data_IF_158106484854
#
_entry.id   IF_158106484854
#
_cell.length_a   1.000
_cell.length_b   1.000
_cell.length_c   1.000
_cell.angle_alpha   90.00
_cell.angle_beta   90.00
_cell.angle_gamma   90.00
#
_symmetry.space_group_name_H-M   'P 1'
#
loop_
_entity.id
_entity.type
_entity.pdbx_description
1 polymer ?
#
# COMPACT_ATOMS: atom_id res chain seq x y z
N UNK A 1 43.54 -19.35 -66.23
CA UNK A 1 43.61 -18.61 -65.34
C UNK A 1 42.21 -17.63 -64.24
N UNK A 2 41.38 -17.93 -65.06
CA UNK A 2 39.72 -17.32 -64.79
C UNK A 2 39.46 -17.99 -63.60
N UNK A 3 39.07 -19.53 -63.77
CA UNK A 3 38.44 -19.97 -62.69
C UNK A 3 38.97 -20.76 -61.52
N UNK A 4 39.81 -19.95 -60.80
CA UNK A 4 40.29 -20.24 -59.36
C UNK A 4 39.42 -18.86 -58.75
N UNK A 5 39.26 -17.77 -59.14
CA UNK A 5 38.85 -16.85 -58.32
C UNK A 5 37.71 -16.94 -58.33
N UNK A 6 36.74 -17.71 -59.07
CA UNK A 6 35.43 -17.87 -59.06
C UNK A 6 34.65 -18.84 -57.67
N UNK A 7 35.83 -19.53 -57.30
CA UNK A 7 35.36 -20.57 -55.89
C UNK A 7 36.18 -19.54 -54.86
N UNK A 8 37.07 -18.69 -54.76
CA UNK A 8 37.40 -18.28 -53.82
C UNK A 8 36.20 -17.43 -53.01
N UNK A 9 35.85 -16.17 -53.73
CA UNK A 9 34.42 -15.02 -53.71
C UNK A 9 33.36 -15.95 -53.20
N UNK A 10 32.82 -17.12 -53.56
CA UNK A 10 31.65 -18.08 -53.38
C UNK A 10 31.93 -18.45 -51.56
N UNK A 11 33.17 -19.08 -51.46
CA UNK A 11 33.35 -18.98 -49.86
C UNK A 11 33.67 -18.09 -49.10
N UNK A 12 34.44 -17.23 -49.52
CA UNK A 12 34.29 -16.05 -48.89
C UNK A 12 32.89 -15.43 -48.40
N UNK A 13 32.01 -15.36 -49.12
CA UNK A 13 30.57 -14.54 -49.39
C UNK A 13 29.75 -15.61 -48.17
N UNK A 14 29.89 -16.74 -48.66
CA UNK A 14 29.43 -17.97 -47.68
C UNK A 14 29.71 -17.86 -45.98
N UNK A 15 31.23 -17.22 -45.49
CA UNK A 15 31.55 -17.22 -44.42
C UNK A 15 31.02 -15.50 -44.16
N UNK A 16 30.82 -15.18 -44.79
CA UNK A 16 30.83 -13.33 -44.25
C UNK A 16 28.91 -13.87 -43.83
N UNK A 17 28.42 -14.52 -44.85
CA UNK A 17 26.78 -14.56 -44.90
C UNK A 17 26.76 -15.79 -43.43
N UNK A 18 27.32 -16.68 -42.87
CA UNK A 18 27.68 -17.55 -41.81
C UNK A 18 27.38 -16.87 -40.82
N UNK A 19 28.89 -16.26 -40.69
CA UNK A 19 29.17 -15.19 -39.82
C UNK A 19 27.70 -14.10 -39.44
N UNK A 20 27.34 -13.18 -40.22
CA UNK A 20 26.14 -12.42 -40.13
C UNK A 20 24.96 -13.13 -39.44
N UNK A 21 24.52 -14.68 -40.17
CA UNK A 21 23.42 -15.20 -39.43
C UNK A 21 23.76 -16.12 -38.02
N UNK A 22 25.05 -15.82 -37.98
CA UNK A 22 25.44 -16.82 -36.70
C UNK A 22 25.06 -15.69 -35.08
N UNK A 23 26.00 -13.91 -36.13
CA UNK A 23 25.60 -12.67 -34.97
C UNK A 23 24.32 -11.80 -35.01
N UNK A 24 23.60 -12.14 -35.90
CA UNK A 24 22.03 -11.59 -35.70
C UNK A 24 21.38 -11.90 -34.24
N UNK A 25 21.25 -13.03 -33.93
CA UNK A 25 20.53 -13.46 -32.71
C UNK A 25 21.41 -13.01 -31.27
N UNK A 26 22.42 -12.21 -31.57
CA UNK A 26 23.22 -11.98 -29.90
C UNK A 26 23.31 -10.42 -29.63
N UNK A 27 22.28 -9.54 -30.79
CA UNK A 27 21.94 -7.77 -30.70
C UNK A 27 20.48 -7.89 -29.68
N UNK A 28 20.34 -9.23 -29.56
CA UNK A 28 19.18 -8.40 -29.00
C UNK A 28 18.87 -9.49 -27.42
N UNK A 29 19.51 -9.13 -27.13
CA UNK A 29 19.48 -9.61 -25.48
C UNK A 29 20.35 -9.37 -24.60
N UNK A 30 20.11 -7.93 -23.47
CA UNK A 30 20.52 -7.76 -22.56
C UNK A 30 20.13 -6.35 -21.63
N UNK A 31 18.96 -5.66 -22.09
CA UNK A 31 18.51 -4.95 -20.79
C UNK A 31 18.79 -5.81 -19.09
N UNK A 32 19.98 -5.26 -18.89
CA UNK A 32 20.62 -6.03 -17.42
C UNK A 32 20.04 -4.89 -16.21
N UNK A 33 19.05 -4.98 -15.86
CA UNK A 33 18.56 -3.67 -14.41
C UNK A 33 19.65 -3.96 -13.62
N UNK A 34 19.56 -2.41 -13.17
CA UNK A 34 20.27 -2.08 -11.92
C UNK A 34 19.94 -2.96 -10.46
N UNK A 35 20.84 -3.66 -9.56
CA UNK A 35 20.06 -4.65 -8.61
C UNK A 35 19.24 -3.87 -7.49
N UNK A 36 19.04 -2.70 -7.08
CA UNK A 36 18.28 -1.89 -6.73
C UNK A 36 16.97 -2.15 -7.85
N UNK A 37 17.05 -1.58 -9.12
CA UNK A 37 16.49 -1.92 -9.99
C UNK A 37 15.90 -3.66 -10.08
N UNK A 38 16.64 -4.20 -9.44
CA UNK A 38 16.31 -5.72 -9.55
C UNK A 38 15.22 -6.47 -8.13
N UNK A 39 15.48 -5.52 -7.51
CA UNK A 39 14.32 -6.06 -6.16
C UNK A 39 13.46 -5.28 -6.60
N UNK A 40 13.23 -3.93 -7.16
CA UNK A 40 12.19 -3.16 -7.70
C UNK A 40 11.46 -4.04 -8.86
N UNK A 41 12.24 -4.44 -9.64
CA UNK A 41 11.46 -5.41 -11.20
C UNK A 41 10.68 -6.72 -10.13
N UNK A 42 11.66 -7.00 -9.18
CA UNK A 42 11.32 -8.42 -8.33
C UNK A 42 9.78 -7.67 -7.72
N UNK A 43 9.71 -6.79 -6.81
CA UNK A 43 8.23 -6.56 -6.53
C UNK A 43 7.48 -6.29 -7.81
N UNK A 44 7.78 -5.77 -8.76
CA UNK A 44 6.63 -5.35 -9.60
C UNK A 44 6.18 -6.36 -10.37
N UNK A 45 7.48 -7.52 -11.20
CA UNK A 45 6.88 -8.61 -11.19
C UNK A 45 6.16 -9.51 -10.55
N UNK A 46 5.88 -9.51 -9.34
CA UNK A 46 5.37 -10.02 -8.12
C UNK A 46 3.98 -9.64 -8.16
N UNK A 47 4.11 -8.25 -8.12
CA UNK A 47 2.68 -7.34 -8.68
C UNK A 47 1.81 -7.67 -9.86
N UNK A 48 2.54 -7.80 -10.72
CA UNK A 48 2.05 -8.43 -12.13
C UNK A 48 1.60 -9.49 -11.80
N UNK A 49 1.77 -10.46 -11.28
CA UNK A 49 1.79 -12.31 -11.08
C UNK A 49 0.90 -12.04 -10.19
N UNK A 50 0.74 -11.25 -9.29
CA UNK A 50 -0.63 -11.46 -8.18
C UNK A 50 -1.86 -10.77 -8.91
N UNK A 51 -1.79 -10.11 -9.55
CA UNK A 51 -2.85 -9.28 -10.08
C UNK A 51 -3.10 -9.92 -11.58
N UNK A 52 -2.12 -11.06 -12.17
CA UNK A 52 -2.62 -12.10 -13.00
C UNK A 52 -3.12 -12.81 -12.61
N UNK A 53 -2.75 -13.27 -11.40
CA UNK A 53 -3.54 -14.71 -10.45
C UNK A 53 -4.48 -14.18 -10.12
N UNK A 54 -5.06 -12.84 -9.36
CA UNK A 54 -6.00 -12.73 -9.55
C UNK A 54 -7.34 -12.95 -10.31
N UNK A 55 -7.18 -12.12 -11.44
CA UNK A 55 -7.99 -12.27 -12.44
C UNK A 55 -7.98 -13.75 -13.32
N UNK A 56 -7.17 -14.51 -13.22
CA UNK A 56 -7.76 -15.90 -13.41
C UNK A 56 -8.20 -16.40 -12.43
N UNK A 57 -8.59 -16.43 -11.26
CA UNK A 57 -9.03 -16.55 -9.73
C UNK A 57 -10.79 -16.01 -10.04
N UNK A 58 -10.41 -14.90 -10.38
CA UNK A 58 -12.12 -14.08 -10.47
C UNK A 58 -13.12 -14.79 -11.67
N UNK A 59 -12.05 -15.45 -12.85
CA UNK A 59 -12.96 -16.76 -13.31
C UNK A 59 -13.13 -17.29 -13.13
N UNK A 60 -12.45 -17.90 -12.27
CA UNK A 60 -13.10 -19.33 -11.33
C UNK A 60 -14.04 -19.39 -10.61
N UNK A 61 -13.60 -18.19 -9.59
CA UNK A 61 -14.41 -18.08 -8.58
C UNK A 61 -15.36 -17.04 -8.41
N UNK A 62 -15.40 -16.29 -9.22
CA UNK A 62 -16.21 -15.07 -9.22
C UNK A 62 -15.64 -13.70 -8.98
N UNK A 63 -16.44 -12.92 -8.36
CA UNK A 63 -16.01 -11.12 -7.74
C UNK A 63 -15.03 -11.53 -6.63
N UNK A 64 -13.69 -11.09 -6.57
CA UNK A 64 -13.13 -10.83 -5.09
C UNK A 64 -13.62 -11.03 -3.74
N UNK A 65 -14.71 -10.14 -3.95
CA UNK A 65 -15.46 -9.92 -2.79
C UNK A 65 -16.12 -10.87 -1.98
N UNK A 66 -16.68 -12.32 -2.73
CA UNK A 66 -17.31 -13.00 -2.74
C UNK A 66 -16.14 -14.69 -2.54
N UNK A 67 -15.21 -14.70 -2.50
CA UNK A 67 -14.54 -15.39 -2.40
C UNK A 67 -14.38 -16.17 -0.72
N UNK A 68 -14.26 -17.37 -0.43
CA UNK A 68 -13.83 -17.94 1.27
C UNK A 68 -12.49 -17.72 1.12
N UNK A 69 -12.38 -17.81 2.46
CA UNK A 69 -11.13 -17.74 3.40
C UNK A 69 -9.72 -18.54 2.39
N UNK A 70 -10.16 -20.00 2.01
CA UNK A 70 -9.29 -20.56 1.42
C UNK A 70 -8.87 -19.75 0.62
N UNK A 71 -9.86 -19.67 -0.50
CA UNK A 71 -9.36 -19.52 -1.83
C UNK A 71 -8.44 -17.54 -1.59
N UNK A 72 -8.77 -16.67 -1.03
CA UNK A 72 -8.63 -15.62 -0.48
C UNK A 72 -6.71 -15.52 -0.48
N UNK A 73 -6.42 -16.81 0.73
CA UNK A 73 -5.83 -17.03 1.32
C UNK A 73 -4.86 -17.68 0.23
N UNK A 74 -5.15 -18.71 -0.87
CA UNK A 74 -4.26 -19.35 -1.59
C UNK A 74 -3.57 -17.88 -2.91
N UNK A 75 -4.54 -17.53 -2.91
CA UNK A 75 -3.73 -16.09 -3.42
C UNK A 75 -3.11 -15.23 -2.90
N UNK A 76 -3.34 -14.99 -1.89
CA UNK A 76 -2.11 -14.17 -0.62
C UNK A 76 -0.55 -14.93 -0.31
N UNK A 77 -0.85 -16.09 -0.49
CA UNK A 77 0.32 -17.24 -0.19
C UNK A 77 1.05 -16.55 -1.75
N UNK A 78 1.25 -15.83 -2.67
CA UNK A 78 2.20 -15.89 -3.19
C UNK A 78 2.93 -14.72 -2.69
N UNK A 79 2.49 -13.38 -2.06
CA UNK A 79 3.02 -12.57 -1.40
C UNK A 79 3.62 -12.95 -0.03
N UNK A 80 3.23 -14.17 0.27
CA UNK A 80 3.76 -14.59 1.38
C UNK A 80 5.26 -15.46 1.00
N UNK A 81 5.18 -16.55 0.04
CA UNK A 81 6.11 -17.13 -0.63
C UNK A 81 7.28 -16.44 -1.30
N UNK A 82 7.05 -15.13 -1.92
CA UNK A 82 8.32 -14.41 -1.94
C UNK A 82 8.63 -13.55 -1.77
N UNK A 83 8.26 -12.96 -0.14
CA UNK A 83 8.42 -12.07 0.74
C UNK A 83 8.31 -10.78 0.37
N UNK A 84 6.86 -10.74 -0.06
CA UNK A 84 6.73 -9.11 -0.43
C UNK A 84 6.42 -7.86 0.72
N UNK A 85 6.94 -6.92 0.49
CA UNK A 85 7.34 -6.19 1.60
C UNK A 85 5.78 -5.31 1.69
N UNK A 86 4.94 -6.01 2.73
CA UNK A 86 3.98 -5.39 2.63
C UNK A 86 3.28 -4.27 3.59
N UNK A 87 4.19 -3.93 4.46
CA UNK A 87 4.12 -2.92 4.83
C UNK A 87 3.23 -3.09 6.09
N UNK A 88 2.20 -2.04 6.11
CA UNK A 88 0.74 -1.85 7.33
C UNK A 88 -0.54 -2.67 6.27
N UNK A 89 -0.13 -3.38 5.39
CA UNK A 89 -0.99 -4.15 4.80
C UNK A 89 -1.30 -5.60 5.69
N UNK A 90 -2.35 -6.10 5.70
CA UNK A 90 -3.52 -7.43 5.73
C UNK A 90 -3.07 -8.51 4.80
N UNK A 91 -2.68 -9.29 4.97
CA UNK A 91 -2.71 -10.82 4.37
C UNK A 91 -3.44 -11.90 4.79
N UNK A 92 -4.90 -12.14 4.07
CA UNK A 92 -5.44 -13.15 4.13
C UNK A 92 -4.84 -14.96 4.41
N UNK A 93 -4.93 -15.13 5.61
CA UNK A 93 -4.50 -16.46 5.14
C UNK A 93 -5.27 -17.57 6.16
N UNK A 94 -4.67 -18.90 6.40
CA UNK A 94 -5.29 -19.83 7.26
C UNK A 94 -4.87 -19.86 8.58
N UNK A 95 -5.94 -20.11 9.21
CA UNK A 95 -5.89 -20.15 11.11
C UNK A 95 -5.29 -21.79 11.82
N UNK A 96 -4.08 -21.68 11.65
CA UNK A 96 -3.06 -22.62 12.49
C UNK A 96 -4.12 -23.37 13.54
N UNK A 97 -3.20 -24.30 13.80
CA UNK A 97 -3.71 -25.11 15.09
C UNK A 97 -3.55 -24.66 16.52
N UNK A 98 -2.95 -23.53 16.46
CA UNK A 98 -2.73 -22.81 17.88
C UNK A 98 -3.44 -21.87 17.86
N UNK A 99 -4.41 -21.36 16.72
CA UNK A 99 -5.90 -20.20 16.16
C UNK A 99 -7.05 -20.73 16.85
N UNK A 100 -7.95 -19.53 16.85
CA UNK A 100 -9.46 -19.74 17.23
C UNK A 100 -9.80 -20.58 15.59
N UNK A 101 -10.37 -21.90 15.88
CA UNK A 101 -11.30 -22.19 14.73
C UNK A 101 -12.10 -21.22 14.13
N UNK A 102 -11.85 -22.03 13.11
CA UNK A 102 -13.60 -21.28 12.41
C UNK A 102 -14.81 -21.00 13.73
N UNK A 103 -15.37 -22.36 13.31
CA UNK A 103 -16.01 -22.58 14.31
C UNK A 103 -16.36 -21.91 15.68
N UNK A 104 -14.86 -21.87 16.31
CA UNK A 104 -15.22 -21.05 17.35
C UNK A 104 -15.40 -19.30 17.55
N UNK A 105 -14.69 -19.54 16.44
CA UNK A 105 -14.40 -17.69 15.87
C UNK A 105 -15.98 -17.58 15.42
N UNK A 106 -16.71 -17.50 15.09
CA UNK A 106 -18.23 -17.56 14.38
C UNK A 106 -19.21 -17.70 16.39
N UNK A 107 -18.98 -18.57 16.74
CA UNK A 107 -19.62 -18.60 18.24
C UNK A 107 -19.36 -17.46 19.44
N UNK A 108 -17.77 -16.59 19.04
CA UNK A 108 -17.20 -16.22 19.59
C UNK A 108 -17.62 -14.60 19.51
N UNK A 109 -17.75 -14.19 17.88
CA UNK A 109 -18.75 -13.53 17.09
C UNK A 109 -19.81 -12.90 17.81
N UNK A 110 -21.13 -13.61 17.47
CA UNK A 110 -22.02 -13.91 17.93
C UNK A 110 -22.37 -13.86 19.31
N UNK A 111 -21.62 -14.68 20.12
CA UNK A 111 -21.57 -13.94 21.76
C UNK A 111 -21.22 -12.56 21.85
N UNK A 112 -20.68 -12.06 20.98
CA UNK A 112 -19.77 -10.51 21.75
C UNK A 112 -20.70 -9.40 21.05
N UNK A 113 -21.47 -9.76 19.85
CA UNK A 113 -22.62 -8.81 19.24
C UNK A 113 -23.79 -9.49 20.13
N UNK A 114 -24.21 -10.40 20.87
CA UNK A 114 -25.34 -10.67 21.95
C UNK A 114 -24.98 -10.01 22.85
N UNK A 115 -24.01 -9.74 23.83
CA UNK A 115 -23.22 -9.33 24.83
C UNK A 115 -23.48 -7.19 24.27
N UNK A 116 -22.94 -7.25 23.58
CA UNK A 116 -22.41 -5.37 23.23
C UNK A 116 -24.12 -4.70 23.15
N UNK A 117 -24.94 -5.58 22.51
CA UNK A 117 -25.97 -4.90 22.00
C UNK A 117 -27.25 -5.47 22.74
N UNK A 118 -27.42 -6.56 23.48
CA UNK A 118 -28.38 -7.00 24.47
C UNK A 118 -28.92 -8.14 23.30
N UNK A 119 -28.59 -8.11 22.18
CA UNK A 119 -29.71 -9.13 21.12
C UNK A 119 -29.34 -10.57 21.84
N UNK A 120 -30.90 -11.26 20.77
CA UNK A 120 -30.18 -12.63 20.33
C UNK A 120 -30.06 -12.72 19.30
N UNK A 121 -29.12 -12.78 18.90
CA UNK A 121 -28.52 -12.91 17.41
C UNK A 121 -28.38 -14.56 16.91
N UNK A 122 -29.51 -15.54 15.90
CA UNK A 122 -28.41 -16.92 15.24
C UNK A 122 -28.02 -16.14 13.97
N UNK A 123 -26.58 -17.20 14.07
CA UNK A 123 -25.68 -16.98 12.69
C UNK A 123 -26.67 -17.35 11.90
N UNK A 124 -27.48 -18.28 11.88
CA UNK A 124 -28.53 -18.86 10.28
C UNK A 124 -29.42 -17.66 9.61
N UNK A 125 -29.73 -16.17 10.50
CA UNK A 125 -30.53 -15.97 9.99
C UNK A 125 -29.64 -14.51 9.11
N UNK A 126 -28.35 -15.09 8.96
CA UNK A 126 -27.51 -13.96 8.18
C UNK A 126 -26.62 -14.52 7.10
N UNK A 127 -26.50 -14.16 5.91
CA UNK A 127 -25.33 -14.28 5.26
C UNK A 127 -23.94 -13.88 6.48
N UNK A 128 -23.46 -14.86 5.88
CA UNK A 128 -21.84 -14.57 6.88
C UNK A 128 -20.42 -14.61 6.48
N UNK A 129 -19.97 -13.25 6.27
CA UNK A 129 -18.42 -13.45 5.53
C UNK A 129 -17.56 -13.48 7.17
N UNK A 130 -16.39 -13.84 6.04
CA UNK A 130 -15.35 -14.85 7.36
C UNK A 130 -13.96 -14.29 6.39
N UNK A 131 -12.88 -13.72 7.29
CA UNK A 131 -11.62 -13.18 7.09
C UNK A 131 -10.78 -13.53 7.96
N UNK A 132 -9.51 -13.69 7.76
CA UNK A 132 -8.93 -14.52 8.99
C UNK A 132 -7.13 -14.06 8.28
N UNK A 133 -6.94 -12.77 8.93
CA UNK A 133 -5.76 -11.92 8.36
C UNK A 133 -4.81 -12.40 9.36
N UNK A 134 -3.51 -11.87 8.88
CA UNK A 134 -2.15 -12.01 9.75
C UNK A 134 -1.78 -10.25 8.91
N UNK A 135 -1.16 -9.78 9.75
CA UNK A 135 -0.53 -8.85 9.99
C UNK A 135 1.13 -8.46 10.47
N UNK A 136 2.06 -8.53 9.23
CA UNK A 136 3.20 -8.95 9.50
C UNK A 136 4.16 -8.07 10.34
N UNK A 137 3.67 -6.89 10.30
CA UNK A 137 4.61 -5.74 11.55
C UNK A 137 4.46 -5.60 12.51
N UNK A 138 3.20 -6.38 13.01
CA UNK A 138 2.70 -6.60 14.00
C UNK A 138 2.95 -7.89 14.81
N UNK A 139 3.26 -8.63 14.28
CA UNK A 139 3.10 -10.22 14.71
C UNK A 139 1.36 -10.89 14.61
N UNK A 140 0.63 -10.46 14.28
CA UNK A 140 -0.47 -10.16 14.75
C UNK A 140 -1.56 -10.98 14.12
N UNK A 141 -2.08 -12.14 14.33
CA UNK A 141 -3.45 -12.42 13.68
C UNK A 141 -5.14 -12.04 14.20
N UNK A 142 -5.84 -12.09 13.43
CA UNK A 142 -6.75 -11.50 13.11
C UNK A 142 -8.47 -12.05 12.71
N UNK A 143 -9.34 -12.45 13.30
CA UNK A 143 -10.51 -12.85 12.69
C UNK A 143 -11.35 -11.43 12.56
N UNK A 144 -11.99 -11.66 11.08
CA UNK A 144 -13.30 -10.50 10.92
C UNK A 144 -14.37 -11.04 10.65
N UNK A 145 -14.70 -11.02 11.32
CA UNK A 145 -16.52 -12.11 11.02
C UNK A 145 -17.32 -11.02 10.52
N UNK A 146 -18.30 -10.75 10.23
CA UNK A 146 -18.88 -10.03 9.15
C UNK A 146 -21.01 -10.74 9.35
N UNK A 147 -21.77 -10.63 10.26
CA UNK A 147 -22.76 -10.88 9.76
C UNK A 147 -23.94 -9.87 8.93
N UNK A 148 -24.08 -10.60 7.72
CA UNK A 148 -25.06 -9.60 6.81
C UNK A 148 -26.20 -10.09 6.92
N UNK A 149 -27.31 -8.93 6.53
CA UNK A 149 -28.73 -9.35 6.54
C UNK A 149 -29.59 -8.41 5.56
N UNK A 150 -29.72 -8.66 4.30
CA UNK A 150 -30.40 -7.92 3.50
C UNK A 150 -31.91 -8.34 3.69
N UNK A 151 -32.68 -6.80 3.52
CA UNK A 151 -34.13 -6.92 3.76
C UNK A 151 -34.54 -5.92 2.60
N UNK A 152 -35.77 -5.72 2.68
CA UNK A 152 -36.60 -4.55 1.66
C UNK A 152 -36.37 -3.27 1.99
N UNK A 153 -36.37 -3.54 3.64
CA UNK A 153 -35.71 -2.18 4.08
C UNK A 153 -33.99 -1.77 4.75
N UNK A 154 -33.47 -2.58 3.78
CA UNK A 154 -31.87 -2.39 3.97
C UNK A 154 -31.19 -3.24 4.63
N UNK A 155 -29.84 -2.98 4.36
CA UNK A 155 -28.95 -4.49 4.64
C UNK A 155 -28.48 -3.83 6.36
N UNK A 156 -28.43 -4.61 7.04
CA UNK A 156 -28.12 -4.80 8.56
C UNK A 156 -26.64 -5.80 8.30
N UNK A 157 -26.08 -5.05 9.22
CA UNK A 157 -24.10 -5.90 9.38
C UNK A 157 -24.10 -5.57 10.28
N UNK A 158 -23.24 -6.62 11.42
CA UNK A 158 -22.44 -6.85 12.96
C UNK A 158 -21.19 -7.23 12.17
N UNK A 159 -20.49 -6.75 12.76
CA UNK A 159 -18.61 -6.88 12.34
C UNK A 159 -18.46 -6.85 13.78
N UNK A 160 -17.04 -7.99 13.71
CA UNK A 160 -16.62 -8.31 15.12
C UNK A 160 -15.60 -8.79 15.03
N UNK A 161 -14.69 -8.12 15.23
CA UNK A 161 -12.26 -8.16 15.00
C UNK A 161 -11.82 -8.39 16.27
N UNK A 162 -11.79 -9.54 15.94
CA UNK A 162 -10.79 -9.91 17.59
C UNK A 162 -9.19 -10.75 17.09
N UNK A 163 -8.49 -10.58 18.07
CA UNK A 163 -7.11 -11.11 18.29
C UNK A 163 -7.20 -12.97 18.01
N UNK A 164 -6.23 -13.26 17.32
CA UNK A 164 -6.21 -15.06 17.75
C UNK A 164 -4.72 -15.23 17.82
N UNK A 165 -4.19 -16.24 19.00
CA UNK A 165 -5.53 -16.88 19.88
C UNK A 165 -5.84 -16.30 20.77
N UNK A 166 -5.55 -15.20 21.76
CA UNK A 166 -5.92 -14.50 22.69
C UNK A 166 -7.49 -13.84 22.87
N UNK A 167 -8.08 -13.92 22.06
CA UNK A 167 -9.43 -13.62 21.63
C UNK A 167 -9.70 -12.35 22.30
N UNK A 168 -8.96 -11.30 22.07
CA UNK A 168 -9.40 -9.76 22.38
C UNK A 168 -9.92 -9.09 21.55
N UNK A 169 -10.96 -8.65 21.76
CA UNK A 169 -11.85 -7.46 20.71
C UNK A 169 -10.93 -6.30 20.38
N UNK A 170 -11.12 -6.20 19.44
CA UNK A 170 -10.38 -5.23 18.88
C UNK A 170 -11.72 -4.10 18.33
N UNK A 171 -12.81 -5.14 18.05
CA UNK A 171 -13.75 -4.14 17.43
C UNK A 171 -15.63 -5.08 17.47
N UNK A 172 -16.42 -4.50 17.75
CA UNK A 172 -17.74 -5.04 17.80
C UNK A 172 -18.54 -4.14 17.62
N UNK A 173 -19.23 -3.79 15.93
CA UNK A 173 -19.94 -2.97 15.78
C UNK A 173 -20.81 -3.39 14.77
N UNK A 174 -22.34 -2.49 15.06
CA UNK A 174 -23.54 -2.40 14.43
C UNK A 174 -23.75 -1.46 13.25
N UNK A 175 -23.86 -2.08 12.10
CA UNK A 175 -23.91 -1.17 10.97
C UNK A 175 -25.44 -1.62 10.48
N UNK A 176 -26.59 -0.18 9.98
CA UNK A 176 -27.41 -0.37 9.42
C UNK A 176 -26.74 0.67 8.15
N UNK A 177 -27.47 0.06 6.83
CA UNK A 177 -27.37 0.67 5.97
C UNK A 177 -25.58 1.70 5.45
N UNK A 178 -24.59 0.56 5.99
CA UNK A 178 -23.16 1.62 6.31
C UNK A 178 -23.38 2.17 7.59
N UNK A 179 -24.29 2.64 8.33
CA UNK A 179 -24.28 3.46 9.51
C UNK A 179 -23.88 2.45 10.77
N UNK A 180 -22.92 2.71 11.65
CA UNK A 180 -22.22 2.40 12.89
C UNK A 180 -23.84 2.90 13.81
N UNK A 181 -24.60 2.44 14.42
CA UNK A 181 -25.30 2.29 15.49
C UNK A 181 -24.35 2.13 16.68
N UNK A 182 -25.02 3.12 17.40
CA UNK A 182 -24.37 2.69 18.62
C UNK A 182 -25.20 1.96 20.08
N UNK A 183 -24.94 1.25 20.51
CA UNK A 183 -25.54 0.56 21.32
C UNK A 183 -26.34 0.77 22.23
N UNK A 184 -26.28 2.29 22.66
CA UNK A 184 -27.59 2.63 23.48
C UNK A 184 -28.43 2.84 22.56
N UNK A 185 -28.69 2.62 22.41
CA UNK A 185 -30.09 3.05 20.65
C UNK A 185 -30.67 1.68 20.31
N UNK A 186 -30.18 0.80 20.95
CA UNK A 186 -30.75 -0.22 20.40
C UNK A 186 -31.88 -1.33 21.17
N UNK A 187 -32.39 -0.22 22.70
CA UNK A 187 -33.30 -0.61 23.32
C UNK A 187 -34.41 -0.34 22.54
N UNK A 188 -35.63 -1.35 21.85
CA UNK A 188 -36.28 -0.76 21.18
C UNK A 188 -37.78 -0.12 21.66
N UNK A 189 -37.53 1.11 21.87
CA UNK A 189 -38.67 1.85 22.63
C UNK A 189 -38.25 3.57 22.30
N UNK A 190 -38.13 4.02 21.36
CA UNK A 190 -38.62 4.87 20.45
C UNK A 190 -39.98 4.70 19.92
N UNK A 191 -41.33 5.07 20.10
CA UNK A 191 -42.58 5.26 19.59
C UNK A 191 -42.26 6.42 18.94
N UNK A 192 -42.16 6.96 17.82
CA UNK A 192 -42.14 8.50 16.52
C UNK A 192 -43.70 8.03 16.17
N UNK A 193 -44.22 8.77 16.33
CA UNK A 193 -45.64 8.27 15.31
C UNK A 193 -45.37 8.86 14.22
N UNK A 194 -45.86 8.09 13.10
CA UNK A 194 -46.01 8.39 11.79
C UNK A 194 -46.98 9.44 12.19
N UNK A 195 -46.67 10.53 11.28
CA UNK A 195 -47.96 11.79 10.25
C UNK A 195 -46.84 11.23 8.78
N UNK A 196 -48.20 11.30 8.20
CA UNK A 196 -48.04 10.80 6.53
C UNK A 196 -47.26 12.21 5.88
N UNK A 197 -46.11 12.11 5.60
CA UNK A 197 -45.60 13.40 5.03
C UNK A 197 -45.81 13.24 3.22
N UNK A 198 -46.28 13.61 2.70
CA UNK A 198 -46.60 13.82 1.07
C UNK A 198 -44.96 13.86 0.46
N UNK A 199 -44.54 12.71 -0.14
CA UNK A 199 -43.46 12.49 -0.97
C UNK A 199 -43.44 13.67 -1.97
N UNK A 200 -42.37 14.59 -1.79
CA UNK A 200 -41.42 15.23 -2.43
C UNK A 200 -40.48 15.49 -2.41
N UNK A 201 -39.68 14.46 -2.65
CA UNK A 201 -37.79 14.51 -2.83
C UNK A 201 -37.49 15.93 -4.13
N UNK A 202 -37.12 17.14 -3.13
CA UNK A 202 -36.60 17.90 -4.06
C UNK A 202 -35.14 17.72 -3.93
N UNK A 203 -34.71 17.19 -3.35
CA UNK A 203 -32.90 16.85 -3.43
C UNK A 203 -32.90 15.96 -3.64
N UNK A 204 -32.08 15.45 -5.26
CA UNK A 204 -31.70 14.24 -5.49
C UNK A 204 -30.51 13.63 -5.04
N UNK A 205 -29.70 12.86 -4.98
CA UNK A 205 -28.44 11.53 -4.93
C UNK A 205 -27.43 12.57 -5.02
N UNK A 206 -27.22 12.74 -5.64
CA UNK A 206 -25.83 13.66 -6.01
C UNK A 206 -26.01 15.60 -5.22
N UNK A 207 -26.98 15.59 -5.18
CA UNK A 207 -27.00 17.19 -4.28
C UNK A 207 -26.71 16.87 -3.25
N UNK A 208 -27.54 15.68 -2.48
CA UNK A 208 -26.95 15.21 -1.32
C UNK A 208 -25.51 14.95 -0.96
N UNK A 209 -24.75 14.01 -1.90
CA UNK A 209 -23.35 13.98 -1.24
C UNK A 209 -23.05 14.98 -1.47
N UNK A 210 -22.89 16.00 -2.91
CA UNK A 210 -22.31 17.36 -2.90
C UNK A 210 -22.07 18.21 -1.61
N UNK A 211 -23.52 18.23 -1.06
CA UNK A 211 -23.64 19.11 0.38
C UNK A 211 -22.52 18.10 1.09
N UNK A 212 -22.67 16.91 1.27
CA UNK A 212 -22.38 15.90 2.73
C UNK A 212 -20.52 16.68 2.43
N UNK A 213 -19.98 16.28 0.89
CA UNK A 213 -18.77 17.00 0.91
C UNK A 213 -18.07 18.44 1.31
N UNK A 214 -19.02 19.01 0.95
CA UNK A 214 -19.11 20.45 1.61
C UNK A 214 -19.19 20.60 2.96
N UNK A 215 -19.88 20.06 3.21
CA UNK A 215 -19.99 19.89 5.20
C UNK A 215 -18.53 19.27 5.64
N UNK A 216 -18.18 18.25 5.11
CA UNK A 216 -16.78 17.35 5.57
C UNK A 216 -15.74 17.90 5.32
N UNK A 217 -15.86 19.37 4.50
CA UNK A 217 -14.76 20.10 3.78
C UNK A 217 -14.79 21.42 5.37
N UNK A 218 -16.04 21.97 5.57
CA UNK A 218 -16.41 23.20 6.43
C UNK A 218 -16.50 22.27 8.09
N UNK A 219 -16.59 21.19 8.72
CA UNK A 219 -16.74 21.01 9.38
C UNK A 219 -15.94 20.02 10.31
N UNK A 220 -15.16 19.29 9.86
CA UNK A 220 -13.54 18.61 9.60
C UNK A 220 -13.00 18.85 9.06
N UNK A 221 -12.80 20.02 8.30
CA UNK A 221 -11.55 20.68 7.63
C UNK A 221 -10.66 19.66 6.75
N UNK A 222 -10.85 19.00 6.08
CA UNK A 222 -10.99 18.47 5.02
C UNK A 222 -10.35 19.13 3.94
N UNK A 223 -9.22 18.91 3.06
CA UNK A 223 -9.00 19.77 1.58
C UNK A 223 -9.57 18.72 0.35
N UNK A 224 -9.93 19.04 -0.72
CA UNK A 224 -10.71 18.09 -1.71
C UNK A 224 -9.13 17.06 -2.14
N UNK A 225 -8.03 17.05 -1.96
CA UNK A 225 -6.83 16.11 -2.49
C UNK A 225 -7.11 14.90 -1.33
N UNK A 226 -7.86 15.32 -0.14
CA UNK A 226 -7.59 14.07 0.97
C UNK A 226 -8.90 13.54 0.72
N UNK A 227 -9.88 13.96 0.27
CA UNK A 227 -11.23 13.34 -0.26
C UNK A 227 -10.93 12.54 -1.61
N UNK A 228 -10.16 12.40 -1.93
CA UNK A 228 -10.26 11.69 -2.75
C UNK A 228 -9.85 9.78 -2.48
N UNK A 229 -9.63 9.94 -1.40
CA UNK A 229 -8.91 8.76 -0.67
C UNK A 229 -10.43 8.24 0.11
N UNK A 230 -11.66 8.77 0.02
CA UNK A 230 -13.07 8.39 0.79
C UNK A 230 -13.77 7.75 -0.45
N UNK A 231 -14.41 6.64 0.00
CA UNK A 231 -15.81 6.25 -1.09
C UNK A 231 -16.64 6.81 0.08
N UNK A 232 -17.64 7.30 -0.89
CA UNK A 232 -18.60 7.30 -0.33
C UNK A 232 -19.73 6.86 -0.79
N UNK A 233 -20.97 6.39 -0.07
CA UNK A 233 -22.30 5.71 -0.26
C UNK A 233 -23.27 6.46 -0.10
N UNK A 234 -24.25 6.88 -0.37
CA UNK A 234 -25.69 8.21 -0.62
C UNK A 234 -26.57 7.07 -0.43
N UNK A 235 -27.37 6.58 0.36
CA UNK A 235 -28.64 5.86 0.63
C UNK A 235 -30.11 6.74 1.40
N UNK A 236 -31.06 6.29 0.74
CA UNK A 236 -32.18 7.40 1.17
C UNK A 236 -32.76 6.39 2.24
N UNK A 237 -33.14 7.26 3.22
CA UNK A 237 -34.27 6.71 4.77
C UNK A 237 -35.72 7.35 4.60
N UNK A 238 -36.33 6.69 4.20
CA UNK A 238 -38.05 6.68 4.45
C UNK A 238 -38.17 7.27 5.79
N UNK A 239 -37.23 6.38 6.78
CA UNK A 239 -37.83 7.22 7.99
C UNK A 239 -37.30 8.50 8.40
N UNK A 240 -36.20 8.71 8.07
CA UNK A 240 -36.08 10.18 8.25
C UNK A 240 -36.39 11.46 7.12
N UNK A 241 -36.85 11.01 6.47
CA UNK A 241 -37.35 11.25 4.73
C UNK A 241 -35.62 12.31 4.74
N UNK A 242 -34.53 11.75 4.50
CA UNK A 242 -33.37 12.25 4.59
C UNK A 242 -32.46 11.53 3.63
N UNK A 243 -31.36 11.96 2.53
CA UNK A 243 -30.22 11.44 2.08
C UNK A 243 -29.37 10.74 3.19
N UNK A 244 -28.99 9.54 3.62
CA UNK A 244 -27.73 9.50 4.34
C UNK A 244 -26.38 9.21 3.51
N UNK A 245 -25.64 10.44 3.67
CA UNK A 245 -23.91 9.87 3.15
C UNK A 245 -23.10 9.48 4.18
N UNK A 246 -22.59 8.39 3.38
CA UNK A 246 -20.98 7.55 4.26
C UNK A 246 -20.06 7.94 3.74
N UNK A 247 -19.06 8.43 4.91
CA UNK A 247 -17.66 8.57 3.44
C UNK A 247 -16.79 7.74 4.76
N UNK A 248 -16.25 6.66 3.79
CA UNK A 248 -15.16 5.39 4.79
C UNK A 248 -13.57 5.62 3.52
N UNK A 249 -13.45 5.79 4.53
CA UNK A 249 -11.71 5.80 4.11
C UNK A 249 -11.33 4.18 3.54
N UNK A 250 -10.74 3.61 2.11
CA UNK A 250 -10.56 2.66 1.86
C UNK A 250 -9.46 2.36 1.34
N UNK A 251 -8.50 3.60 1.44
CA UNK A 251 -7.01 3.54 1.35
C UNK A 251 -6.51 3.82 2.60
N UNK A 252 -5.24 3.10 2.89
CA UNK A 252 -4.14 3.45 4.13
C UNK A 252 -4.97 3.74 4.92
N UNK A 253 -4.50 2.59 5.86
CA UNK A 253 -4.77 2.70 7.76
C UNK A 253 -6.41 3.15 7.70
N UNK A 254 -7.63 2.05 7.12
CA UNK A 254 -9.11 3.06 7.30
C UNK A 254 -9.89 2.95 9.04
N UNK A 255 -8.87 1.65 9.51
CA UNK A 255 -9.60 1.36 10.92
C UNK A 255 -8.61 3.08 11.88
N UNK A 256 -7.76 3.58 10.99
CA UNK A 256 -7.51 4.59 12.06
C UNK A 256 -7.99 6.13 11.91
N UNK A 257 -8.94 6.09 10.61
CA UNK A 257 -9.36 7.24 10.03
C UNK A 257 -10.65 7.03 10.25
N UNK A 258 -11.96 5.96 10.35
CA UNK A 258 -13.03 5.64 10.83
C UNK A 258 -13.80 6.19 9.82
N UNK A 259 -15.27 6.07 9.96
CA UNK A 259 -16.46 6.82 9.01
C UNK A 259 -16.87 7.80 9.54
N UNK A 260 -17.09 8.70 8.84
CA UNK A 260 -17.82 9.76 8.91
C UNK A 260 -19.75 9.83 8.16
N UNK A 261 -20.69 10.35 9.01
CA UNK A 261 -21.84 10.19 8.51
C UNK A 261 -22.47 11.57 8.13
N UNK A 262 -23.08 11.84 7.74
CA UNK A 262 -24.41 12.98 7.12
C UNK A 262 -25.26 12.61 6.83
N UNK A 263 -26.22 13.59 7.61
CA UNK A 263 -27.81 13.13 7.36
C UNK A 263 -28.37 14.42 6.52
N UNK A 264 -28.84 14.41 5.28
CA UNK A 264 -29.06 15.72 4.74
C UNK A 264 -30.82 15.44 4.42
N UNK A 265 -31.74 16.70 4.51
CA UNK A 265 -32.70 16.53 4.40
C UNK A 265 -33.38 16.36 3.06
N UNK A 266 -34.16 15.47 2.64
CA UNK A 266 -35.16 15.46 1.49
C UNK A 266 -35.29 16.17 0.95
N UNK A 267 -36.13 17.37 1.56
CA UNK A 267 -37.00 18.06 0.92
C UNK A 267 -35.41 19.61 0.78
N UNK A 268 -35.13 19.68 1.94
CA UNK A 268 -34.47 21.37 2.05
C UNK A 268 -33.02 21.27 1.50
N UNK A 269 -32.54 19.93 1.65
CA UNK A 269 -31.05 19.72 1.37
C UNK A 269 -30.18 20.31 2.39
N UNK A 270 -30.52 20.75 3.05
CA UNK A 270 -29.67 20.72 4.71
C UNK A 270 -29.53 19.81 5.28
N UNK A 271 -28.08 19.86 6.05
CA UNK A 271 -27.43 19.28 7.13
C UNK A 271 -28.34 18.83 8.16
N UNK A 272 -28.96 17.90 8.90
CA UNK A 272 -29.94 17.81 10.20
C UNK A 272 -28.92 17.01 11.04
N UNK A 273 -27.69 16.09 10.49
CA UNK A 273 -26.86 15.57 11.35
C UNK A 273 -25.47 15.10 10.89
N UNK A 274 -24.72 15.19 11.70
CA UNK A 274 -23.36 14.37 11.15
C UNK A 274 -22.60 13.85 12.24
N UNK A 275 -21.96 12.83 12.42
CA UNK A 275 -21.13 12.25 12.97
C UNK A 275 -19.71 11.59 12.35
N UNK A 276 -19.04 11.44 13.48
CA UNK A 276 -17.36 10.77 13.02
C UNK A 276 -17.34 9.90 14.24
N UNK A 277 -17.65 8.12 13.82
CA UNK A 277 -17.47 7.42 15.09
C UNK A 277 -15.98 7.17 15.93
N UNK A 278 -14.48 7.60 15.44
CA UNK A 278 -13.65 7.85 16.32
C UNK A 278 -13.25 9.69 17.20
N UNK A 279 -14.48 10.36 16.69
CA UNK A 279 -14.41 11.82 17.05
C UNK A 279 -13.68 11.86 18.89
N UNK A 280 -14.64 11.37 19.60
CA UNK A 280 -14.82 11.03 21.17
C UNK A 280 -13.16 10.53 21.66
N UNK A 281 -12.52 9.92 20.52
CA UNK A 281 -10.80 9.15 20.95
C UNK A 281 -9.92 10.09 20.43
N UNK A 282 -10.39 10.90 18.92
CA UNK A 282 -9.50 11.70 18.70
C UNK A 282 -9.50 12.70 19.62
N UNK A 283 -10.51 13.31 20.06
CA UNK A 283 -9.92 14.52 21.00
C UNK A 283 -9.22 14.21 22.11
N UNK A 284 -9.22 13.33 22.61
CA UNK A 284 -8.29 12.68 23.65
C UNK A 284 -6.75 12.64 23.49
N UNK A 285 -6.56 12.19 22.16
CA UNK A 285 -4.96 11.90 21.32
C UNK A 285 -4.91 13.63 20.75
N UNK A 286 -5.74 14.50 20.07
CA UNK A 286 -5.21 15.86 19.69
C UNK A 286 -4.37 15.46 17.92
N UNK A 287 -4.14 16.62 17.48
CA UNK A 287 -3.22 16.39 16.12
C UNK A 287 -1.91 15.92 16.46
N UNK A 288 -0.91 14.72 15.80
CA UNK A 288 0.27 14.82 15.90
C UNK A 288 1.52 15.28 15.10
N UNK A 289 2.33 15.64 15.58
CA UNK A 289 3.68 15.67 15.07
C UNK A 289 4.73 14.78 15.11
N UNK A 290 5.34 14.01 14.68
CA UNK A 290 5.13 13.49 13.09
C UNK A 290 3.78 12.88 12.95
N UNK A 291 2.89 13.09 12.33
CA UNK A 291 1.81 12.52 11.79
C UNK A 291 1.19 11.56 11.77
N UNK A 292 2.30 11.11 11.34
CA UNK A 292 2.21 9.49 10.93
C UNK A 292 2.02 8.12 12.31
N UNK A 293 2.69 8.67 13.75
CA UNK A 293 2.97 8.19 14.35
C UNK A 293 1.30 8.42 15.35
N UNK A 294 0.28 9.13 14.91
CA UNK A 294 -1.11 8.76 15.43
C UNK A 294 -1.47 6.73 15.50
N UNK A 295 -2.34 7.34 16.16
CA UNK A 295 -3.17 6.10 16.81
C UNK A 295 -4.44 6.46 15.83
N UNK A 296 -4.81 7.65 16.02
CA UNK A 296 -6.12 7.77 15.10
C UNK A 296 -5.69 8.91 14.28
N UNK A 297 -6.63 8.67 13.03
CA UNK A 297 -5.92 9.87 11.77
C UNK A 297 -8.01 11.04 11.42
N UNK A 298 -7.20 12.00 11.94
CA UNK A 298 -8.50 12.77 11.55
C UNK A 298 -8.23 13.46 10.15
N UNK A 299 -8.75 14.80 9.62
CA UNK A 299 -8.93 15.53 8.84
C UNK A 299 -6.89 15.93 8.81
N UNK A 300 -6.55 16.18 9.84
CA UNK A 300 -5.24 16.72 10.50
C UNK A 300 -4.19 16.06 9.98
N UNK A 301 -4.30 14.79 10.10
CA UNK A 301 -3.14 13.44 9.82
C UNK A 301 -3.51 13.13 8.33
N UNK A 302 -4.92 13.35 7.72
CA UNK A 302 -5.38 13.02 6.43
C UNK A 302 -5.24 13.66 5.41
N UNK A 303 -5.13 15.47 5.39
CA UNK A 303 -4.37 16.20 5.20
C UNK A 303 -2.92 16.28 5.05
N UNK A 304 -2.41 16.06 5.73
CA UNK A 304 -0.81 15.34 5.64
C UNK A 304 -0.46 14.23 4.68
N UNK A 305 -1.19 13.47 4.95
CA UNK A 305 -1.29 12.00 4.43
C UNK A 305 -1.22 12.73 2.40
N UNK A 306 -2.55 13.31 2.34
CA UNK A 306 -2.70 13.37 0.81
C UNK A 306 -1.22 14.64 0.03
N UNK A 307 -1.20 15.42 1.67
CA UNK A 307 0.01 16.25 0.81
C UNK A 307 1.74 15.68 0.64
N UNK A 308 1.61 14.38 1.30
CA UNK A 308 2.93 13.83 1.25
C UNK A 308 2.45 12.70 -0.20
N UNK A 309 1.66 12.03 -0.49
CA UNK A 309 1.49 11.73 -1.64
C UNK A 309 1.25 12.43 -2.84
N UNK A 310 0.79 13.67 -3.35
CA UNK A 310 1.10 14.63 -3.51
C UNK A 310 2.45 15.11 -4.11
N UNK A 311 3.71 15.11 -3.07
CA UNK A 311 4.67 16.20 -3.05
C UNK A 311 5.42 14.58 -3.69
N UNK A 312 5.38 13.48 -3.25
CA UNK A 312 5.68 12.26 -3.82
C UNK A 312 5.84 11.65 -5.18
N UNK A 313 5.01 11.98 -5.81
CA UNK A 313 4.19 11.56 -7.08
C UNK A 313 4.92 12.44 -8.01
N UNK A 314 5.04 13.67 -7.74
CA UNK A 314 5.32 15.11 -8.63
C UNK A 314 6.87 14.71 -8.86
N UNK A 315 7.44 14.07 -7.38
CA UNK A 315 9.09 13.92 -7.67
C UNK A 315 9.40 12.47 -8.90
N UNK A 316 8.15 11.56 -8.49
CA UNK A 316 8.05 10.43 -9.35
C UNK A 316 7.91 10.88 -10.83
N UNK A 317 6.82 11.44 -11.01
CA UNK A 317 6.33 12.17 -12.18
C UNK A 317 7.56 13.03 -13.02
N UNK A 318 8.10 13.48 -12.28
CA UNK A 318 9.48 14.71 -12.90
C UNK A 318 10.90 14.01 -13.05
N UNK A 319 10.64 12.57 -12.99
CA UNK A 319 11.89 11.52 -12.93
C UNK A 319 11.74 10.52 -14.19
N UNK A 320 10.40 10.52 -14.78
CA UNK A 320 9.79 9.80 -15.50
C UNK A 320 9.30 8.30 -15.14
N UNK A 321 9.34 8.31 -13.54
CA UNK A 321 8.88 7.25 -13.33
C UNK A 321 9.93 7.08 -11.59
N UNK A 322 9.30 6.05 -10.85
CA UNK A 322 10.03 5.98 -9.26
C UNK A 322 11.14 5.15 -9.61
N UNK A 323 11.47 4.49 -10.61
CA UNK A 323 12.88 3.76 -10.92
C UNK A 323 13.81 4.80 -11.54
N UNK A 324 13.38 5.89 -12.58
CA UNK A 324 14.12 7.24 -12.78
C UNK A 324 14.54 7.99 -11.77
N UNK A 325 14.63 8.17 -10.96
CA UNK A 325 14.48 9.03 -9.62
C UNK A 325 16.35 8.99 -9.30
N UNK A 326 16.79 10.81 -10.20
CA UNK A 326 18.04 11.01 -10.05
C UNK A 326 18.29 10.63 -8.40
N UNK A 327 19.62 10.86 -7.96
CA UNK A 327 20.45 10.55 -5.93
C UNK A 327 19.23 12.06 -5.74
N UNK A 328 19.47 13.42 -6.49
CA UNK A 328 18.79 14.24 -5.45
C UNK A 328 16.82 14.23 -5.60
N UNK A 329 16.71 13.69 -6.52
CA UNK A 329 15.10 13.24 -6.46
C UNK A 329 14.77 12.00 -5.02
N UNK A 330 15.82 10.87 -5.36
CA UNK A 330 15.62 10.02 -4.04
C UNK A 330 15.99 10.58 -2.95
N UNK A 331 16.69 11.17 -2.50
CA UNK A 331 16.91 12.23 -1.50
C UNK A 331 15.57 12.62 -1.08
N UNK A 332 15.03 13.50 -1.73
CA UNK A 332 14.29 14.52 -1.63
C UNK A 332 12.82 13.41 -1.44
N UNK A 333 12.88 12.66 -1.72
CA UNK A 333 11.78 11.63 -1.72
C UNK A 333 11.43 10.94 -0.24
N UNK A 334 12.57 10.58 0.01
CA UNK A 334 12.84 9.61 1.45
C UNK A 334 12.86 11.25 2.36
N UNK A 335 13.33 11.73 2.56
CA UNK A 335 12.98 13.10 3.80
C UNK A 335 11.82 13.38 3.54
N UNK A 336 11.27 13.46 2.59
CA UNK A 336 9.65 13.91 2.74
C UNK A 336 8.99 12.63 3.74
N UNK A 337 9.07 11.23 3.64
CA UNK A 337 8.71 10.08 4.23
C UNK A 337 9.28 10.38 6.09
N UNK A 338 10.77 10.59 5.89
CA UNK A 338 11.07 10.69 7.33
C UNK A 338 10.26 11.78 7.99
N UNK A 339 10.55 13.36 7.62
CA UNK A 339 10.06 14.09 8.32
C UNK A 339 8.32 13.98 8.58
N UNK A 340 7.77 13.08 7.47
CA UNK A 340 6.32 12.64 8.11
C UNK A 340 6.28 11.45 9.38
N UNK A 341 7.68 11.10 9.55
CA UNK A 341 7.71 10.21 10.86
C UNK A 341 7.72 8.64 10.10
N UNK A 342 7.84 8.10 9.00
CA UNK A 342 8.47 7.00 8.96
C UNK A 342 9.82 6.60 9.02
N UNK A 343 10.16 5.16 9.05
CA UNK A 343 11.35 4.63 9.63
C UNK A 343 12.21 5.25 9.02
N UNK A 344 13.65 5.50 9.65
CA UNK A 344 14.71 5.93 8.97
C UNK A 344 15.48 4.74 7.90
N UNK A 345 15.08 3.70 8.71
CA UNK A 345 15.76 2.37 8.05
C UNK A 345 14.83 1.76 6.55
N UNK A 346 13.81 2.20 5.97
CA UNK A 346 12.88 1.70 4.86
C UNK A 346 13.23 3.48 4.11
N UNK A 347 13.59 4.73 4.35
CA UNK A 347 13.70 6.23 4.07
C UNK A 347 14.95 6.23 4.53
N UNK A 348 16.09 5.96 3.62
CA UNK A 348 17.35 6.12 4.45
C UNK A 348 18.00 6.76 3.63
N UNK A 349 17.79 7.68 2.52
CA UNK A 349 18.58 8.26 1.48
C UNK A 349 18.63 9.96 1.91
N UNK A 350 19.48 10.98 1.89
CA UNK A 350 19.52 11.96 1.91
C UNK A 350 20.82 12.42 1.37
N UNK A 351 21.09 13.44 0.85
CA UNK A 351 22.44 14.95 0.47
C UNK A 351 23.29 15.01 1.45
N UNK A 352 24.49 14.60 1.27
CA UNK A 352 25.63 14.67 1.96
C UNK A 352 25.64 16.47 2.77
N UNK A 353 26.17 16.69 3.54
CA UNK A 353 25.94 18.26 4.32
C UNK A 353 27.35 18.62 3.66
N UNK A 354 28.08 20.19 3.66
CA UNK A 354 28.87 20.70 3.24
C UNK A 354 29.87 20.14 4.01
N UNK A 355 30.14 19.17 5.16
CA UNK A 355 31.62 18.83 5.48
C UNK A 355 31.63 17.24 5.60
N UNK A 356 30.92 16.64 4.93
CA UNK A 356 30.52 15.33 3.93
C UNK A 356 31.48 15.38 2.66
N UNK A 357 31.78 14.12 2.35
CA UNK A 357 32.76 14.26 1.05
C UNK A 357 31.55 14.14 0.36
N UNK A 358 32.23 15.03 -1.13
CA UNK A 358 31.44 14.94 -2.14
C UNK A 358 31.47 12.89 -2.92
N UNK A 359 30.22 13.02 -4.03
CA UNK A 359 30.31 11.98 -4.43
C UNK A 359 31.00 11.64 -5.44
N UNK A 360 32.30 12.63 -6.27
CA UNK A 360 33.30 12.66 -6.86
C UNK A 360 34.15 12.56 -6.24
N UNK A 361 34.96 12.60 -4.74
CA UNK A 361 35.33 12.59 -4.11
C UNK A 361 35.23 10.96 -3.98
N UNK A 362 34.62 10.26 -3.39
CA UNK A 362 33.72 8.69 -3.21
C UNK A 362 34.08 8.15 -4.26
N UNK A 363 33.52 8.60 -5.55
CA UNK A 363 34.60 7.57 -7.01
C UNK A 363 35.51 7.84 -7.29
N UNK A 364 36.40 8.75 -6.53
CA UNK A 364 37.57 8.53 -6.83
C UNK A 364 38.37 7.34 -6.16
N UNK A 365 38.26 7.39 -4.40
CA UNK A 365 38.33 6.48 -3.79
C UNK A 365 37.86 4.64 -3.93
N UNK A 366 36.91 4.77 -4.40
CA UNK A 366 35.75 3.38 -4.59
C UNK A 366 37.49 3.21 -6.11
N UNK A 367 37.21 4.08 -6.79
CA UNK A 367 37.95 3.30 -8.48
C UNK A 367 39.19 2.67 -7.68
N UNK A 368 40.40 3.50 -7.06
CA UNK A 368 41.12 3.28 -6.54
C UNK A 368 41.13 1.61 -6.14
N UNK A 369 39.99 1.69 -5.05
CA UNK A 369 40.47 0.58 -4.04
C UNK A 369 39.41 -0.79 -5.24
N UNK A 370 38.85 -0.56 -6.21
CA UNK A 370 38.45 -1.69 -6.86
C UNK A 370 39.42 -1.65 -7.81
N UNK A 371 40.36 -0.83 -8.34
CA UNK A 371 41.32 -1.14 -9.26
C UNK A 371 42.49 -2.64 -8.59
N UNK A 372 42.80 -1.96 -7.38
CA UNK A 372 43.37 -2.23 -6.49
C UNK A 372 43.05 -3.60 -5.55
N UNK A 373 42.20 -3.89 -5.63
CA UNK A 373 41.18 -5.35 -4.87
C UNK A 373 41.02 -6.04 -6.09
N UNK A 374 40.45 -6.16 -7.05
CA UNK A 374 39.67 -6.82 -8.17
C UNK A 374 40.72 -6.35 -9.40
N UNK A 375 41.34 -5.75 -9.74
CA UNK A 375 42.52 -5.71 -11.24
C UNK A 375 41.38 -5.17 -12.18
N UNK A 376 40.19 -3.97 -12.16
CA UNK A 376 39.50 -3.07 -13.33
C UNK A 376 40.38 -2.11 -13.06
N UNK A 377 40.16 -1.96 -14.68
CA UNK A 377 40.99 -1.09 -15.37
C UNK A 377 39.89 0.17 -15.72
N UNK A 378 41.01 1.16 -15.61
CA UNK A 378 40.39 2.55 -15.72
C UNK A 378 39.09 2.62 -17.32
N UNK A 379 39.08 1.77 -18.38
CA UNK A 379 38.20 1.29 -19.32
C UNK A 379 37.51 1.34 -18.86
N UNK A 380 37.54 -0.09 -18.11
CA UNK A 380 36.04 -0.50 -17.79
C UNK A 380 35.13 0.11 -16.62
N UNK A 381 36.03 1.17 -15.91
CA UNK A 381 35.24 2.25 -15.30
C UNK A 381 34.44 2.99 -16.30
N UNK A 382 34.82 3.70 -17.21
CA UNK A 382 34.31 4.76 -18.08
C UNK A 382 33.19 4.14 -18.84
N UNK A 383 32.42 3.08 -18.77
CA UNK A 383 31.50 2.53 -19.55
C UNK A 383 30.06 2.25 -18.08
N UNK A 384 30.71 2.17 -16.82
CA UNK A 384 30.21 1.70 -16.13
C UNK A 384 29.15 2.85 -15.41
N UNK A 385 27.98 2.06 -14.71
CA UNK A 385 27.04 2.92 -14.14
C UNK A 385 27.46 2.71 -12.64
N UNK A 386 27.35 4.29 -12.46
CA UNK A 386 27.18 4.25 -10.82
C UNK A 386 26.17 4.76 -9.97
N UNK A 387 25.62 4.43 -9.27
CA UNK A 387 24.57 4.59 -8.47
C UNK A 387 25.08 4.64 -6.95
N UNK A 388 24.85 5.80 -6.94
CA UNK A 388 25.48 6.66 -5.35
C UNK A 388 24.04 7.06 -4.43
N UNK A 389 24.38 6.37 -3.21
CA UNK A 389 23.24 6.78 -2.09
C UNK A 389 24.04 7.12 -0.66
N UNK A 390 23.71 8.29 -0.23
CA UNK A 390 23.95 8.67 0.93
C UNK A 390 23.10 8.32 2.10
N UNK A 391 23.27 7.38 3.10
CA UNK A 391 22.88 6.24 4.09
C UNK A 391 22.90 6.99 5.25
N UNK A 392 21.81 7.53 5.49
CA UNK A 392 20.99 8.11 7.06
C UNK A 392 20.59 7.25 7.94
N UNK A 393 20.14 6.16 7.82
CA UNK A 393 19.12 5.31 8.68
C UNK A 393 19.97 5.02 10.03
N UNK A 394 21.35 5.43 10.12
CA UNK A 394 22.11 5.44 11.74
C UNK A 394 21.94 6.75 12.01
N UNK A 395 21.06 7.22 13.07
CA UNK A 395 21.40 9.29 13.16
C UNK A 395 22.75 9.09 13.52
N UNK A 396 23.64 8.38 14.10
CA UNK A 396 24.92 8.95 14.65
C UNK A 396 26.01 8.48 13.44
N UNK A 397 25.59 7.91 12.57
CA UNK A 397 26.76 7.49 11.44
C UNK A 397 25.68 7.61 9.61
N UNK A 398 26.84 8.16 8.96
CA UNK A 398 26.13 8.76 7.88
C UNK A 398 27.35 7.75 6.96
N UNK A 399 26.81 7.31 5.50
CA UNK A 399 27.93 6.35 4.92
C UNK A 399 27.34 6.36 3.47
N UNK A 400 28.72 6.99 2.97
CA UNK A 400 28.39 6.14 1.24
C UNK A 400 28.03 5.02 0.99
N UNK A 401 26.84 4.48 0.37
CA UNK A 401 27.22 2.89 -0.57
C UNK A 401 26.93 3.84 -1.58
N UNK A 402 27.39 2.96 -2.62
CA UNK A 402 27.93 3.06 -4.14
C UNK A 402 27.75 1.62 -4.73
N UNK A 403 26.92 1.43 -5.82
CA UNK A 403 26.61 0.67 -6.65
C UNK A 403 27.16 0.95 -7.81
N UNK A 404 28.33 -0.01 -8.18
CA UNK A 404 29.34 0.04 -9.59
C UNK A 404 28.56 -0.95 -10.12
N UNK A 405 27.87 -0.91 -11.64
CA UNK A 405 27.92 -1.68 -12.51
C UNK A 405 28.81 -1.63 -13.77
N UNK A 406 29.24 -2.88 -13.54
CA UNK A 406 30.25 -3.31 -14.77
C UNK A 406 29.96 -3.93 -15.90
N UNK A 407 30.30 -3.70 -17.12
CA UNK A 407 29.74 -4.56 -18.13
C UNK A 407 28.48 -5.34 -18.62
N UNK A 408 27.95 -4.11 -18.81
CA UNK A 408 26.14 -3.94 -18.62
C UNK A 408 25.47 -4.42 -17.46
N UNK A 409 25.68 -5.07 -16.67
CA UNK A 409 25.41 -5.33 -15.23
C UNK A 409 25.34 -6.75 -14.68
N UNK A 410 26.72 -7.08 -15.75
CA UNK A 410 27.37 -8.64 -14.76
C UNK A 410 28.08 -8.69 -13.85
N UNK A 411 28.58 -7.47 -13.70
CA UNK A 411 29.50 -7.74 -12.67
C UNK A 411 29.05 -6.39 -12.10
N UNK A 412 28.51 -6.54 -10.42
CA UNK A 412 27.98 -5.36 -9.60
C UNK A 412 28.81 -5.38 -8.45
N UNK A 413 29.42 -4.53 -8.00
CA UNK A 413 30.12 -4.12 -6.87
C UNK A 413 29.14 -3.33 -5.63
N UNK A 414 29.26 -3.41 -4.32
CA UNK A 414 29.03 -3.02 -3.70
C UNK A 414 29.77 -1.98 -2.79
N UNK A 415 30.04 -0.96 -2.43
CA UNK A 415 31.16 -0.13 -1.99
C UNK A 415 30.52 0.50 -0.88
N UNK A 416 31.07 0.43 0.65
CA UNK A 416 30.73 1.48 1.84
C UNK A 416 31.94 1.94 2.22
N UNK A 417 31.57 3.41 2.11
CA UNK A 417 32.71 4.75 2.83
C UNK A 417 31.88 5.07 3.78
N UNK A 418 32.76 5.55 4.53
CA UNK A 418 32.49 6.61 5.86
C UNK A 418 31.84 7.91 5.30
N UNK A 419 31.12 9.01 5.69
CA UNK A 419 31.32 9.92 5.39
C UNK A 419 31.86 11.03 4.71
N UNK A 420 33.05 10.84 5.41
CA UNK A 420 34.48 11.76 4.84
C UNK A 420 34.91 11.36 3.81
N UNK A 421 34.14 9.77 3.41
CA UNK A 421 35.05 9.35 2.13
C UNK A 421 36.30 9.37 2.33
N UNK A 422 36.70 9.21 2.95
CA UNK A 422 38.78 8.81 3.42
C UNK A 422 38.78 7.19 3.60
N UNK A 423 37.46 6.59 4.08
CA UNK A 423 37.46 5.14 4.41
C UNK A 423 36.70 4.09 3.51
N UNK A 424 37.19 2.85 2.93
CA UNK A 424 36.45 1.99 2.45
C UNK A 424 36.18 1.12 3.83
N UNK A 425 34.10 0.95 4.06
CA UNK A 425 33.98 -0.07 5.25
C UNK A 425 33.95 -1.03 4.81
N UNK A 426 33.44 -0.91 3.69
CA UNK A 426 32.78 -2.37 3.12
C UNK A 426 33.26 -2.57 1.33
N UNK A 427 33.50 -3.44 0.71
CA UNK A 427 34.01 -3.77 -0.14
C UNK A 427 33.93 -5.43 -1.05
N UNK A 428 32.48 -5.34 -1.57
CA UNK A 428 32.02 -6.70 -2.10
C UNK A 428 31.45 -6.75 -3.74
N UNK A 429 32.14 -7.67 -4.67
CA UNK A 429 32.28 -7.85 -5.80
C UNK A 429 31.37 -9.04 -5.50
N UNK A 430 30.10 -9.10 -6.36
CA UNK A 430 29.17 -10.21 -6.87
C UNK A 430 29.21 -10.38 -8.83
N UNK A 431 29.11 -11.16 -8.96
CA UNK A 431 28.36 -11.98 -9.75
C UNK A 431 27.15 -12.26 -10.18
N UNK A 432 26.44 -12.14 -10.67
CA UNK A 432 25.01 -12.95 -10.85
C UNK A 432 25.78 -14.31 -11.21
N UNK A 433 25.54 -15.28 -10.62
CA UNK A 433 25.31 -16.39 -11.53
C UNK A 433 24.01 -16.95 -12.05
N UNK A 434 23.92 -16.96 -13.60
CA UNK A 434 23.28 -16.94 -14.15
C UNK A 434 22.34 -18.40 -13.55
N UNK A 435 21.11 -18.85 -12.99
CA UNK A 435 20.79 -19.65 -13.07
C UNK A 435 19.70 -19.69 -13.75
#
# INVERSE_FOLDING_TARGET
>A
MIRKNRLFNKKLMVCIMLCLFLFVPMLMTNAIGNPANLKEQHIADIDERYEKLKNEMENTYGEYATWSIEVKAELDKLLIDENYPIGDDVLNVLPGPEDVSQQEALIFASNEINKEFSLEISPIDFDTQLSFFYIPIEDQKLWVIEHIKNSDSGEEKYIVEFTSPDKKVILCAYYVNGIMVNPLQADGKTGFKEEPLQNSIAVNKEVATTQAIKKMKAYYGFEDNSLEYFDSTTEWSEEKNAWLVTFKSTYYNPSKVGTYVFIIDGTTGELTHNSWDLEKAYQKQGPRTPWKLAELWSSYEYNQYSALKIRTNQIIEQAGGKHNMSFEQQAAYDTLYRDAGYDRNQYYRCLPSSSDASVEIVKELIQEKVSEKYGITSEQFRDAQWIPSFDVSNPNEHRWKVILLLNDGDIYIQAETDASGVTILNLVRKTEKNG
#
